data_IF_201698995852
#
_entry.id   IF_201698995852
#
_cell.length_a   1.000
_cell.length_b   1.000
_cell.length_c   1.000
_cell.angle_alpha   90.00
_cell.angle_beta   90.00
_cell.angle_gamma   90.00
#
_symmetry.space_group_name_H-M   'P 1'
#
loop_
_entity.id
_entity.type
_entity.pdbx_description
1 polymer ?
#
# COMPACT_ATOMS: atom_id res chain seq x y z
N UNK A 1 -16.86 -19.49 29.89
CA UNK A 1 -15.77 -20.43 30.21
C UNK A 1 -15.96 -20.82 28.54
N UNK A 2 -15.27 -20.44 27.52
CA UNK A 2 -14.71 -21.51 26.17
C UNK A 2 -13.64 -22.38 26.20
N UNK A 3 -13.71 -23.16 25.32
CA UNK A 3 -13.07 -24.56 25.69
C UNK A 3 -11.69 -24.00 25.37
N UNK A 4 -11.30 -22.64 24.94
CA UNK A 4 -10.05 -21.93 24.24
C UNK A 4 -9.57 -21.06 25.35
N UNK A 5 -10.31 -20.32 26.41
CA UNK A 5 -10.05 -19.83 27.93
C UNK A 5 -9.37 -20.86 28.81
N UNK A 6 -10.14 -21.75 28.69
CA UNK A 6 -9.62 -22.65 29.43
C UNK A 6 -8.17 -23.42 29.50
N UNK A 7 -7.69 -23.36 28.14
CA UNK A 7 -5.93 -23.56 27.71
C UNK A 7 -5.05 -23.60 29.11
N UNK A 8 -4.35 -24.57 28.91
CA UNK A 8 -2.86 -24.03 29.55
C UNK A 8 -2.64 -22.61 28.61
N UNK A 9 -1.82 -21.91 29.64
CA UNK A 9 -0.97 -20.55 29.28
C UNK A 9 -0.11 -20.44 28.20
N UNK A 10 0.60 -21.86 28.23
CA UNK A 10 1.44 -22.11 26.98
C UNK A 10 0.99 -22.16 25.95
N UNK A 11 -0.17 -22.90 25.30
CA UNK A 11 -1.38 -23.29 24.85
C UNK A 11 -1.88 -22.16 24.19
N UNK A 12 -2.11 -21.37 24.85
CA UNK A 12 -2.35 -20.01 24.73
C UNK A 12 -1.92 -19.07 24.19
N UNK A 13 -0.35 -18.90 24.18
CA UNK A 13 0.87 -18.06 23.38
C UNK A 13 0.69 -18.88 22.15
N UNK A 14 0.99 -20.42 22.13
CA UNK A 14 1.31 -20.91 20.55
C UNK A 14 -0.08 -20.26 19.57
N UNK A 15 -1.13 -19.97 20.17
CA UNK A 15 -2.57 -20.43 19.22
C UNK A 15 -2.27 -19.22 18.72
N UNK A 16 -1.87 -18.01 20.00
CA UNK A 16 -1.71 -16.66 19.36
C UNK A 16 -0.39 -16.21 18.39
N UNK A 17 0.33 -16.82 18.42
CA UNK A 17 0.94 -16.60 17.21
C UNK A 17 1.03 -17.37 16.03
N UNK A 18 0.61 -18.49 15.98
CA UNK A 18 0.74 -19.12 14.99
C UNK A 18 -1.42 -18.33 14.22
N UNK A 19 -1.93 -17.74 15.15
CA UNK A 19 -3.03 -16.63 14.65
C UNK A 19 -2.39 -15.28 13.94
N UNK A 20 -1.51 -14.87 14.44
CA UNK A 20 -0.72 -13.84 14.30
C UNK A 20 0.05 -14.31 12.45
N UNK A 21 0.90 -15.47 12.64
CA UNK A 21 1.67 -15.50 11.17
C UNK A 21 0.74 -15.86 10.56
N UNK A 22 -0.25 -16.74 10.27
CA UNK A 22 -1.64 -16.78 9.24
C UNK A 22 -1.80 -15.51 8.85
N UNK A 23 -2.42 -14.47 9.90
CA UNK A 23 -2.72 -13.45 9.08
C UNK A 23 -1.57 -12.69 8.41
N UNK A 24 -0.86 -12.55 9.11
CA UNK A 24 0.88 -11.88 8.16
C UNK A 24 0.81 -12.38 6.91
N UNK A 25 0.94 -13.72 6.89
CA UNK A 25 1.21 -14.72 5.59
C UNK A 25 -0.17 -13.75 4.40
N UNK A 26 -1.07 -14.37 5.19
CA UNK A 26 -2.63 -13.79 4.14
C UNK A 26 -2.60 -12.46 3.98
N UNK A 27 -1.63 -11.43 4.22
CA UNK A 27 -1.41 -10.12 4.08
C UNK A 27 -1.09 -9.64 2.88
N UNK A 28 -2.11 -9.14 1.71
CA UNK A 28 -1.79 -8.60 0.86
C UNK A 28 -0.76 -7.86 0.42
N UNK A 29 0.57 -7.89 -0.31
CA UNK A 29 1.56 -6.67 -0.94
C UNK A 29 1.04 -5.44 -1.58
N UNK A 30 1.13 -4.70 -0.29
CA UNK A 30 1.18 -2.85 -0.75
C UNK A 30 2.11 -2.72 -2.17
N UNK A 31 1.16 -2.62 -2.90
CA UNK A 31 2.18 -1.44 -3.89
C UNK A 31 2.96 -0.64 -3.36
N UNK A 32 4.49 -0.30 -3.82
CA UNK A 32 5.11 0.83 -3.26
C UNK A 32 5.73 1.48 -4.75
N UNK A 33 5.30 2.80 -4.29
CA UNK A 33 6.35 3.84 -5.57
C UNK A 33 6.67 4.68 -4.78
N UNK A 34 7.64 5.63 -5.45
CA UNK A 34 8.04 6.85 -4.67
C UNK A 34 7.07 7.83 -4.19
N UNK A 35 6.52 7.85 -3.27
CA UNK A 35 6.35 9.03 -2.34
C UNK A 35 6.66 10.44 -2.71
N UNK A 36 5.81 11.62 -3.12
CA UNK A 36 6.29 13.02 -2.95
C UNK A 36 5.46 13.60 -2.67
N UNK A 37 5.86 14.89 -2.38
CA UNK A 37 4.90 15.98 -1.67
C UNK A 37 5.24 17.27 -2.91
N UNK A 38 5.89 17.05 -4.32
CA UNK A 38 5.43 17.64 -5.13
C UNK A 38 4.44 17.21 -6.07
N UNK A 39 3.48 16.67 -5.76
CA UNK A 39 2.00 16.62 -6.57
C UNK A 39 1.07 16.78 -5.47
N UNK A 40 0.01 17.91 -5.78
CA UNK A 40 -0.68 18.36 -5.22
C UNK A 40 -2.59 17.45 -5.64
N UNK A 41 -3.00 16.93 -5.38
CA UNK A 41 -4.45 15.89 -5.91
C UNK A 41 -5.59 17.03 -5.87
N UNK A 42 -6.21 17.14 -6.94
CA UNK A 42 -6.95 17.72 -7.36
C UNK A 42 -8.34 17.58 -6.52
N UNK A 43 -8.43 16.62 -6.15
CA UNK A 43 -10.05 15.88 -5.73
C UNK A 43 -9.79 16.06 -3.65
N UNK A 44 -8.70 16.20 -3.49
CA UNK A 44 -8.83 16.05 -1.82
C UNK A 44 -7.60 16.99 -1.19
N UNK A 45 -7.08 17.81 -2.27
CA UNK A 45 -6.22 18.79 -1.71
C UNK A 45 -4.72 18.58 -1.14
N UNK A 46 -4.51 17.50 -0.88
CA UNK A 46 -3.37 16.43 0.14
C UNK A 46 -2.06 16.30 -1.31
N UNK A 47 -1.17 16.19 -0.41
CA UNK A 47 0.32 16.76 -1.27
C UNK A 47 0.58 14.57 -1.07
N UNK A 48 0.04 13.54 -0.10
CA UNK A 48 0.41 12.51 -0.46
C UNK A 48 0.55 11.83 -1.75
N UNK A 49 1.37 11.73 -2.56
CA UNK A 49 1.31 11.19 -4.03
C UNK A 49 2.21 10.59 -4.35
N UNK A 50 2.38 9.24 -4.94
CA UNK A 50 3.15 8.41 -5.32
C UNK A 50 3.52 8.74 -6.82
N UNK A 51 4.20 9.25 -7.64
CA UNK A 51 4.76 8.90 -9.20
C UNK A 51 5.52 7.73 -9.61
N UNK A 52 5.49 7.25 -10.65
CA UNK A 52 6.07 6.67 -11.56
C UNK A 52 5.99 7.07 -13.19
N UNK A 53 7.76 6.72 -13.96
CA UNK A 53 8.12 7.33 -14.61
C UNK A 53 7.96 6.77 -15.83
N UNK A 54 7.34 6.57 -17.15
CA UNK A 54 7.28 5.11 -17.74
C UNK A 54 7.69 6.08 -19.51
N UNK A 55 8.29 5.39 -20.01
CA UNK A 55 8.62 5.69 -21.28
C UNK A 55 7.41 5.49 -22.23
N UNK A 56 6.08 5.66 -22.62
CA UNK A 56 5.22 5.38 -23.11
C UNK A 56 5.26 6.14 -24.68
N UNK A 57 6.21 6.65 -25.06
CA UNK A 57 6.48 7.23 -26.18
C UNK A 57 7.86 7.05 -27.18
N UNK A 58 7.95 7.22 -28.05
CA UNK A 58 9.13 7.42 -28.84
C UNK A 58 9.73 7.91 -28.03
N UNK A 59 11.53 7.52 -28.42
CA UNK A 59 12.51 8.13 -27.58
C UNK A 59 12.85 9.65 -27.58
N UNK A 60 12.28 9.87 -28.75
CA UNK A 60 12.85 11.66 -28.74
C UNK A 60 11.32 12.67 -27.79
N UNK A 61 10.68 12.03 -27.41
CA UNK A 61 9.63 12.64 -26.69
C UNK A 61 9.73 12.21 -25.08
N UNK A 62 9.88 13.33 -24.32
CA UNK A 62 9.84 12.62 -22.44
C UNK A 62 8.78 11.86 -21.77
N UNK A 63 9.30 11.36 -20.54
CA UNK A 63 8.72 10.21 -20.35
C UNK A 63 7.36 10.77 -20.02
N UNK A 64 6.57 9.76 -19.45
CA UNK A 64 5.24 10.31 -19.11
C UNK A 64 5.23 9.90 -17.68
N UNK A 65 4.38 10.60 -16.84
CA UNK A 65 4.55 10.90 -15.66
C UNK A 65 3.28 10.42 -15.04
N UNK A 66 3.24 9.01 -14.51
CA UNK A 66 2.03 8.87 -13.81
C UNK A 66 1.87 9.11 -12.09
N UNK A 67 0.94 9.53 -12.06
CA UNK A 67 1.00 10.15 -10.50
C UNK A 67 -0.81 9.65 -10.02
N UNK A 68 0.01 8.91 -8.73
CA UNK A 68 -1.86 8.28 -7.77
C UNK A 68 -1.32 8.95 -6.62
N UNK A 69 -3.04 9.68 -5.92
CA UNK A 69 -3.01 9.93 -4.78
C UNK A 69 -3.07 8.63 -3.88
N UNK A 70 -2.79 8.71 -2.49
CA UNK A 70 -2.48 8.02 -1.95
C UNK A 70 -3.65 7.81 -1.10
N UNK A 71 -4.41 8.66 -1.07
CA UNK A 71 -5.59 9.36 0.23
C UNK A 71 -6.90 8.95 -0.54
N UNK A 72 -7.13 9.55 -0.94
CA UNK A 72 -8.30 9.51 -2.19
C UNK A 72 -8.09 8.51 -3.63
N UNK A 73 -7.44 7.98 -3.97
CA UNK A 73 -6.86 6.64 -5.39
C UNK A 73 -7.00 7.74 -6.03
N UNK A 74 -7.19 8.70 -6.31
CA UNK A 74 -7.54 9.46 -7.77
C UNK A 74 -5.92 9.47 -8.50
N UNK A 75 -6.23 8.85 -9.93
CA UNK A 75 -4.98 8.83 -10.98
C UNK A 75 -4.69 10.05 -12.57
N UNK A 76 -3.60 10.47 -12.56
CA UNK A 76 -3.82 11.38 -13.38
C UNK A 76 -2.10 10.75 -13.89
N UNK A 77 -2.17 11.52 -15.36
CA UNK A 77 -0.58 11.45 -16.25
C UNK A 77 -0.47 13.04 -16.31
N UNK A 78 1.02 13.00 -16.64
CA UNK A 78 1.53 14.16 -16.74
C UNK A 78 2.46 13.86 -18.42
N UNK A 79 2.17 14.27 -19.54
CA UNK A 79 3.23 14.14 -20.85
C UNK A 79 4.09 15.40 -20.86
#
# INVERSE_FOLDING_TARGET
MTAEEMASDELKEMRKNLTKEAIREHQMAKTGGTQTDLFTCGKCKKKNCTYTQVQTRSADEPMTTFVVCNECGNRWKFC
#
